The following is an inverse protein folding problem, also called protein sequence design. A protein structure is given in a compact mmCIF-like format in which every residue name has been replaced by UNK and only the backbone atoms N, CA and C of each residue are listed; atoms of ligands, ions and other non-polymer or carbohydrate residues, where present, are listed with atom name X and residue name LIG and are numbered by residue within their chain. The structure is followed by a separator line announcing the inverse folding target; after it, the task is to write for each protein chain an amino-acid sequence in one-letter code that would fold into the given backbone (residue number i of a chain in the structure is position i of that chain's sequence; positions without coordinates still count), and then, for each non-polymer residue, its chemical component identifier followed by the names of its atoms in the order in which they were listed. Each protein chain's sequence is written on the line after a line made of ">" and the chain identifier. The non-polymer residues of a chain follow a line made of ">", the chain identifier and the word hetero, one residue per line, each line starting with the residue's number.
data_IF_044314517103
#
_entry.id   IF_044314517103
#
_cell.length_a   1.000
_cell.length_b   1.000
_cell.length_c   1.000
_cell.angle_alpha   90.00
_cell.angle_beta   90.00
_cell.angle_gamma   90.00
#
_symmetry.space_group_name_H-M   'P 1'
#
loop_
_entity.id
_entity.type
_entity.pdbx_description
1 polymer ?
#
# COMPACT_ATOMS: atom_id res chain seq x y z
N UNK A 1 13.35 6.40 11.00
CA UNK A 1 13.70 5.76 12.10
C UNK A 1 14.04 4.22 12.17
N UNK A 2 13.26 3.97 10.65
CA UNK A 2 12.73 2.52 10.51
C UNK A 2 12.86 1.09 12.17
N UNK A 3 11.89 2.28 12.82
CA UNK A 3 11.54 1.43 14.03
C UNK A 3 10.35 0.50 13.54
N UNK A 4 9.39 0.87 12.81
CA UNK A 4 8.79 0.27 12.23
C UNK A 4 8.88 -1.12 11.28
N UNK A 5 8.65 -2.27 11.91
CA UNK A 5 9.40 -3.29 10.74
C UNK A 5 8.01 -4.33 10.70
N UNK A 6 8.46 -5.37 9.45
CA UNK A 6 7.69 -6.22 9.07
C UNK A 6 7.81 -7.21 9.64
N UNK A 7 6.95 -8.17 9.08
CA UNK A 7 6.30 -9.62 10.10
C UNK A 7 7.57 -10.44 10.05
N UNK A 8 9.18 -10.20 9.45
CA UNK A 8 9.78 -10.91 9.71
C UNK A 8 11.14 -10.09 10.01
N UNK A 9 10.60 -8.82 11.07
CA UNK A 9 11.93 -7.84 11.66
C UNK A 9 12.21 -7.23 10.74
N UNK A 10 12.40 -6.77 9.37
CA UNK A 10 13.22 -6.22 8.38
C UNK A 10 12.20 -4.41 8.34
N UNK A 11 13.04 -4.12 8.33
CA UNK A 11 13.20 -2.36 8.15
C UNK A 11 12.01 -2.40 6.65
N UNK A 12 11.07 -1.58 6.67
CA UNK A 12 10.58 -1.05 5.62
C UNK A 12 10.92 -0.45 4.37
N UNK A 13 11.42 -1.11 3.45
CA UNK A 13 11.86 -0.60 2.19
C UNK A 13 11.10 0.15 1.19
N UNK A 14 9.60 -0.20 1.18
CA UNK A 14 8.40 -0.14 -0.48
C UNK A 14 7.06 0.29 0.58
N UNK A 15 6.38 1.46 0.11
CA UNK A 15 5.40 1.81 0.45
C UNK A 15 4.31 1.93 -0.72
N UNK A 16 3.16 1.20 -0.94
CA UNK A 16 2.29 0.95 -1.71
C UNK A 16 0.68 1.88 -1.20
N UNK A 17 0.89 2.86 -2.51
CA UNK A 17 -0.43 3.61 -2.18
C UNK A 17 -1.92 3.42 -3.18
N UNK A 18 -2.74 2.65 -2.51
CA UNK A 18 -3.92 2.46 -3.23
C UNK A 18 -4.97 3.26 -3.16
N UNK A 19 -5.39 3.49 -4.05
CA UNK A 19 -6.44 4.37 -4.00
C UNK A 19 -7.04 5.05 -5.20
N UNK A 20 -8.20 6.18 -5.85
CA UNK A 20 -8.52 6.43 -6.57
C UNK A 20 -8.65 7.78 -6.93
N UNK A 21 -8.49 8.81 -8.17
CA UNK A 21 -8.77 10.06 -7.58
C UNK A 21 -8.17 10.92 -6.83
N UNK A 22 -9.30 11.64 -5.96
CA UNK A 22 -8.43 12.65 -5.02
C UNK A 22 -7.32 11.44 -3.93
N UNK A 23 -7.43 10.75 -4.07
CA UNK A 23 -6.56 9.29 -3.00
C UNK A 23 -5.88 9.06 -3.53
N UNK A 24 -5.15 9.43 -4.90
CA UNK A 24 -4.18 8.89 -5.99
C UNK A 24 -3.45 10.33 -6.47
N UNK A 25 -3.84 11.21 -6.99
CA UNK A 25 -3.36 12.28 -7.99
C UNK A 25 -3.09 13.03 -7.11
N UNK A 26 -3.52 14.03 -6.15
CA UNK A 26 -2.46 14.27 -5.17
C UNK A 26 -1.15 13.85 -4.66
N UNK A 27 -0.72 13.04 -3.84
CA UNK A 27 -0.14 12.30 -3.25
C UNK A 27 0.56 11.88 -4.41
N UNK A 28 0.63 11.14 -5.26
CA UNK A 28 1.63 10.91 -6.95
C UNK A 28 2.04 12.21 -7.42
N UNK A 29 1.56 13.41 -7.60
CA UNK A 29 1.75 14.60 -7.99
C UNK A 29 3.09 14.89 -7.25
N UNK A 30 2.70 15.55 -5.82
CA UNK A 30 3.71 16.04 -5.26
C UNK A 30 4.67 14.89 -4.76
N UNK A 31 4.51 13.64 -4.41
CA UNK A 31 6.11 13.00 -4.41
C UNK A 31 6.96 13.03 -5.79
N UNK A 32 5.96 12.88 -6.98
CA UNK A 32 6.99 12.89 -7.90
C UNK A 32 7.75 14.64 -8.33
N UNK A 33 6.89 15.63 -7.95
CA UNK A 33 7.34 16.74 -7.67
C UNK A 33 8.95 17.38 -6.41
N UNK A 34 8.31 16.50 -5.52
CA UNK A 34 9.17 16.67 -4.85
C UNK A 34 10.36 15.78 -4.68
N UNK A 35 10.75 14.66 -5.70
CA UNK A 35 11.19 13.81 -6.08
C UNK A 35 13.07 14.16 -5.02
N UNK A 36 13.14 15.06 -5.41
CA UNK A 36 14.69 15.26 -5.21
C UNK A 36 15.34 15.13 -3.61
N UNK A 37 13.91 15.50 -2.74
CA UNK A 37 13.48 15.44 -1.39
C UNK A 37 13.39 14.48 -0.47
N UNK A 38 13.07 13.48 -1.70
CA UNK A 38 13.16 11.61 -1.07
C UNK A 38 13.65 10.95 0.15
N UNK A 39 13.57 10.38 0.94
CA UNK A 39 14.27 9.30 1.89
C UNK A 39 14.72 8.14 1.34
N UNK A 40 15.06 7.19 1.80
CA UNK A 40 15.46 5.48 1.25
C UNK A 40 14.08 4.94 0.66
N UNK A 41 12.35 5.63 1.49
CA UNK A 41 11.28 4.69 0.64
C UNK A 41 11.26 4.57 -0.54
N UNK A 42 10.88 3.47 -1.29
CA UNK A 42 10.18 3.39 -2.59
C UNK A 42 8.75 3.80 -2.42
N UNK A 43 8.11 4.67 -3.13
CA UNK A 43 6.85 4.96 -3.49
C UNK A 43 6.40 4.14 -4.73
N UNK A 44 4.91 3.45 -4.22
CA UNK A 44 4.26 2.73 -5.45
C UNK A 44 2.63 3.98 -5.20
N UNK A 45 2.36 3.91 -6.27
CA UNK A 45 0.82 4.38 -6.31
C UNK A 45 -0.51 3.52 -7.20
N UNK A 46 -0.76 2.75 -7.12
CA UNK A 46 -2.28 2.23 -7.61
C UNK A 46 -3.60 2.10 -7.83
N UNK A 47 -3.63 3.12 -8.67
CA UNK A 47 -5.10 3.74 -8.96
C UNK A 47 -6.69 3.25 -9.73
N UNK A 48 -6.16 2.40 -11.01
CA UNK A 48 -6.39 1.48 -11.92
C UNK A 48 -7.00 0.71 -11.32
N UNK A 49 -8.50 0.47 -12.42
CA UNK A 49 -9.46 -0.66 -11.64
C UNK A 49 -8.85 -2.32 -12.33
N UNK A 50 -8.22 -1.57 -13.91
CA UNK A 50 -7.27 -2.84 -14.14
C UNK A 50 -6.23 -3.65 -12.96
N UNK A 51 -6.30 -5.03 -13.16
CA UNK A 51 -5.89 -6.23 -12.21
C UNK A 51 -4.46 -5.84 -12.86
N UNK A 52 -4.27 -5.16 -13.87
CA UNK A 52 -2.31 -5.08 -14.63
C UNK A 52 -1.70 -4.22 -13.54
N UNK A 53 -2.18 -3.06 -12.88
CA UNK A 53 -1.57 -2.41 -12.57
C UNK A 53 -0.86 -2.43 -11.41
N UNK A 54 -1.98 -3.49 -10.35
CA UNK A 54 -1.68 -3.97 -8.69
C UNK A 54 -0.54 -4.74 -9.33
N UNK A 55 -0.80 -6.24 -10.34
CA UNK A 55 0.08 -7.03 -10.59
C UNK A 55 1.50 -6.69 -11.00
N UNK A 56 1.80 -5.35 -11.74
CA UNK A 56 2.87 -5.24 -12.29
C UNK A 56 3.54 -4.45 -11.02
N UNK A 57 3.09 -3.76 -10.18
CA UNK A 57 3.41 -3.30 -8.67
C UNK A 57 3.88 -4.70 -7.75
N UNK A 58 3.17 -5.22 -7.83
CA UNK A 58 3.69 -6.43 -6.58
C UNK A 58 4.56 -7.46 -7.19
N UNK A 59 5.13 -7.47 -8.49
CA UNK A 59 6.21 -7.84 -9.36
C UNK A 59 7.35 -7.35 -8.83
N UNK A 60 7.29 -6.27 -8.14
CA UNK A 60 8.47 -4.99 -8.16
C UNK A 60 9.09 -4.96 -6.64
N UNK A 61 7.96 -5.63 -5.43
CA UNK A 61 8.21 -5.13 -4.35
C UNK A 61 8.38 -6.87 -3.50
N UNK A 62 8.71 -6.35 -1.89
CA UNK A 62 8.63 -7.76 -1.17
C UNK A 62 7.96 -7.49 0.00
N UNK A 63 7.14 -8.82 0.23
CA UNK A 63 5.78 -9.22 1.19
C UNK A 63 7.15 -8.92 2.83
N UNK A 64 7.74 -8.90 2.70
CA UNK A 64 8.77 -8.60 4.17
C UNK A 64 8.61 -7.34 4.24
N UNK A 65 8.95 -6.30 3.38
CA UNK A 65 9.20 -4.95 3.36
C UNK A 65 8.88 -4.07 2.63
N UNK A 66 7.55 -4.43 2.76
CA UNK A 66 6.16 -3.34 1.81
C UNK A 66 5.49 -2.76 3.03
N UNK A 67 4.97 -1.79 2.60
CA UNK A 67 3.48 -1.11 3.51
C UNK A 67 2.81 -1.18 2.57
N UNK A 68 1.28 -1.31 2.68
CA UNK A 68 0.45 -1.03 1.69
C UNK A 68 -0.47 0.23 2.76
N UNK A 69 -0.99 1.43 1.73
CA UNK A 69 -1.41 2.24 2.14
C UNK A 69 -2.99 2.39 1.34
N UNK A 70 -4.31 1.57 2.07
CA UNK A 70 -5.27 1.58 1.51
C UNK A 70 -6.29 2.81 1.99
N UNK A 71 -6.29 3.70 0.72
CA UNK A 71 -7.17 5.15 1.05
C UNK A 71 -8.30 5.12 0.15
N UNK A 72 -9.06 5.16 1.04
CA UNK A 72 -10.53 5.64 0.75
C UNK A 72 -11.63 5.59 2.26
N UNK A 73 -12.09 6.42 1.77
CA UNK A 73 -12.52 8.01 2.79
C UNK A 73 -13.96 6.33 3.40
N UNK A 74 -14.58 5.82 2.60
CA UNK A 74 -16.03 5.03 2.51
C UNK A 74 -15.21 3.42 3.36
N UNK A 75 -13.97 3.41 2.79
CA UNK A 75 -13.43 1.93 2.79
C UNK A 75 -14.01 0.79 2.00
N UNK A 76 -15.18 1.26 0.89
CA UNK A 76 -15.99 0.21 0.42
C UNK A 76 -15.94 0.74 -1.16
N UNK A 77 -14.55 1.68 -1.57
CA UNK A 77 -14.81 2.40 -2.96
C UNK A 77 -13.87 0.94 -3.69
N UNK A 78 -15.22 0.43 -4.67
CA UNK A 78 -15.13 -1.24 -5.60
C UNK A 78 -13.58 -1.32 -6.12
N UNK A 79 -12.59 0.04 -6.60
CA UNK A 79 -11.66 0.47 -7.30
C UNK A 79 -10.21 -0.51 -6.50
N UNK A 80 -10.87 0.42 -5.36
CA UNK A 80 -9.66 0.44 -4.21
C UNK A 80 -9.81 -0.75 -3.28
N UNK A 81 -10.77 -1.05 -3.03
CA UNK A 81 -10.79 -2.28 -2.07
C UNK A 81 -10.26 -3.65 -3.24
N UNK A 82 -10.78 -3.94 -4.42
CA UNK A 82 -10.37 -5.24 -5.54
C UNK A 82 -8.77 -5.19 -5.39
N UNK A 83 -8.13 -3.71 -5.72
CA UNK A 83 -6.51 -3.90 -5.60
C UNK A 83 -6.01 -3.94 -3.98
N UNK A 84 -7.09 -3.62 -2.82
CA UNK A 84 -6.62 -3.98 -1.69
C UNK A 84 -6.69 -5.27 -1.38
N UNK A 85 -7.36 -5.81 -1.82
CA UNK A 85 -8.03 -7.25 -1.52
C UNK A 85 -6.86 -8.53 -2.40
N UNK A 86 -6.43 -7.85 -3.65
CA UNK A 86 -5.33 -8.33 -4.51
C UNK A 86 -3.95 -8.11 -3.95
N UNK A 87 -3.65 -7.45 -3.60
CA UNK A 87 -2.95 -6.92 -2.05
C UNK A 87 -2.66 -7.67 -0.78
N UNK A 88 -3.83 -8.19 -0.25
CA UNK A 88 -3.74 -8.54 0.74
C UNK A 88 -3.81 -9.90 0.69
N UNK A 89 -4.19 -10.43 -0.32
CA UNK A 89 -3.74 -11.96 -0.80
C UNK A 89 -2.32 -12.58 -1.32
N UNK A 90 -1.65 -11.60 -2.13
CA UNK A 90 -0.38 -11.70 -2.43
C UNK A 90 0.24 -11.62 -1.12
N UNK A 91 0.18 -10.77 -0.19
CA UNK A 91 0.71 -10.45 1.39
C UNK A 91 0.86 -11.84 1.79
N UNK A 92 -0.87 -12.58 2.42
CA UNK A 92 -0.60 -13.75 2.90
C UNK A 92 0.03 -14.90 1.99
N UNK A 93 -0.05 -15.00 0.77
CA UNK A 93 0.35 -16.07 0.04
C UNK A 93 2.17 -15.96 0.71
N UNK A 94 2.61 -15.02 1.07
CA UNK A 94 3.82 -15.11 1.91
C UNK A 94 4.13 -15.07 3.49
N UNK A 95 2.89 -14.67 3.73
CA UNK A 95 3.06 -14.28 5.32
C UNK A 95 2.46 -15.20 5.84
N UNK A 96 1.50 -15.97 5.53
CA UNK A 96 0.70 -17.11 5.82
C UNK A 96 -0.03 -16.90 6.91
N UNK A 97 0.12 -15.73 7.94
CA UNK A 97 -0.69 -15.70 9.12
C UNK A 97 -1.40 -14.31 8.83
N UNK A 98 -2.36 -14.27 9.03
CA UNK A 98 -3.57 -12.86 9.21
C UNK A 98 -3.06 -11.57 10.15
N UNK A 99 -2.79 -12.42 11.44
CA UNK A 99 -2.03 -11.43 11.97
C UNK A 99 -1.26 -10.54 11.02
N UNK A 100 -0.39 -10.78 10.52
CA UNK A 100 0.98 -10.18 10.08
C UNK A 100 0.00 -9.08 9.22
N UNK A 101 -0.97 -9.07 8.94
CA UNK A 101 -1.45 -7.64 8.29
C UNK A 101 -1.49 -6.50 8.96
N UNK A 102 -1.37 -6.49 10.34
CA UNK A 102 -1.30 -5.43 11.48
C UNK A 102 -0.22 -4.46 11.21
N UNK A 103 1.01 -5.36 10.63
CA UNK A 103 2.52 -4.71 10.43
C UNK A 103 2.48 -4.17 9.03
N UNK A 104 1.90 -4.44 7.99
CA UNK A 104 1.82 -4.41 6.39
C UNK A 104 0.61 -3.56 5.62
N UNK A 105 -0.71 -3.45 6.69
CA UNK A 105 -1.27 -2.50 6.05
C UNK A 105 -2.10 -1.52 7.38
N UNK A 106 -2.31 -0.37 5.94
CA UNK A 106 -2.88 1.06 7.48
C UNK A 106 -3.96 1.34 6.12
N UNK A 107 -4.68 2.03 6.78
CA UNK A 107 -6.10 2.50 6.20
C UNK A 107 -6.35 4.24 6.46
N UNK A 108 -6.16 4.33 5.17
CA UNK A 108 -6.64 6.10 5.36
C UNK A 108 -8.07 6.11 4.87
N UNK A 109 -8.95 5.89 6.13
CA UNK A 109 -10.37 5.97 6.14
C UNK A 109 -10.95 6.55 7.45
N UNK A 110 -12.47 7.01 7.19
CA UNK A 110 -12.94 7.45 8.44
C UNK A 110 -14.14 6.51 8.55
N UNK A 111 -13.86 5.25 7.77
CA UNK A 111 -15.16 4.21 8.37
C UNK A 111 -14.34 3.10 9.23
N UNK A 112 -13.52 3.84 10.33
CA UNK A 112 -14.02 3.05 11.68
C UNK A 112 -15.38 3.23 12.13
N UNK A 113 -15.70 2.04 12.50
CA UNK A 113 -16.82 1.46 13.72
C UNK A 113 -16.09 2.09 14.63
N UNK A 114 -17.17 2.51 15.66
CA UNK A 114 -16.97 2.68 16.94
C UNK A 114 -16.99 1.14 17.93
#
# INVERSE_FOLDING_TARGET
>A
SGEWKGYTGKAITDVINIGIGGSDLGPYMVTEALRPYKNHLTMHFVSNVDGTHIAETLKKVNPETTLVLVASKTFTTQETMTNANSARDWFLASAKDEAHIAKHFAALSTNAKE
#
